data_IF_188865272344
#
_entry.id   IF_188865272344
#
_cell.length_a   1.000
_cell.length_b   1.000
_cell.length_c   1.000
_cell.angle_alpha   90.00
_cell.angle_beta   90.00
_cell.angle_gamma   90.00
#
_symmetry.space_group_name_H-M   'P 1'
#
loop_
_entity.id
_entity.type
_entity.pdbx_description
1 polymer ?
#
# COMPACT_ATOMS: atom_id res chain seq x y z
N UNK A 1 -4.54 12.39 3.54
CA UNK A 1 -3.34 12.52 2.95
C UNK A 1 -2.65 14.15 2.49
N UNK A 2 -3.59 14.48 2.16
CA UNK A 2 -2.93 16.20 1.72
C UNK A 2 -2.77 17.20 2.78
N UNK A 3 -4.18 16.92 3.87
CA UNK A 3 -3.72 17.70 5.06
C UNK A 3 -2.10 17.28 6.00
N UNK A 4 -1.82 16.60 5.50
CA UNK A 4 -0.44 15.81 6.37
C UNK A 4 0.57 16.97 5.75
N UNK A 5 0.55 17.15 4.68
CA UNK A 5 1.53 17.46 3.37
C UNK A 5 1.74 18.89 4.01
N UNK A 6 0.63 19.40 3.88
CA UNK A 6 0.29 21.15 3.93
C UNK A 6 0.73 21.06 5.17
N UNK A 7 1.03 20.43 6.19
CA UNK A 7 1.04 21.35 7.97
C UNK A 7 2.42 20.89 8.00
N UNK A 8 3.18 19.96 7.43
CA UNK A 8 4.83 19.57 7.28
C UNK A 8 5.43 20.50 7.23
N UNK A 9 4.86 21.69 6.10
CA UNK A 9 6.19 22.56 5.74
C UNK A 9 6.48 23.56 6.36
N UNK A 10 5.02 23.99 7.40
CA UNK A 10 5.42 25.39 7.93
C UNK A 10 6.66 25.34 9.11
N UNK A 11 6.71 24.23 9.26
CA UNK A 11 7.04 24.03 10.76
C UNK A 11 9.04 23.48 10.81
N UNK A 12 9.62 24.83 10.63
CA UNK A 12 11.16 24.43 11.16
C UNK A 12 11.39 23.08 11.76
N UNK A 13 12.27 23.07 11.68
CA UNK A 13 13.13 21.59 12.37
C UNK A 13 12.02 20.35 12.59
N UNK A 14 10.57 20.22 12.01
CA UNK A 14 10.06 18.75 11.93
C UNK A 14 10.74 17.63 11.52
N UNK A 15 11.76 17.98 10.72
CA UNK A 15 12.34 16.63 9.81
C UNK A 15 13.27 16.13 10.84
N UNK A 16 13.98 17.32 11.80
CA UNK A 16 15.17 16.18 12.63
C UNK A 16 14.13 15.57 13.78
N UNK A 17 13.18 16.09 13.88
CA UNK A 17 11.91 15.61 15.09
C UNK A 17 11.39 14.34 14.46
N UNK A 18 10.91 14.02 13.42
CA UNK A 18 10.31 12.92 12.94
C UNK A 18 11.55 12.12 12.81
N UNK A 19 12.81 12.30 12.37
CA UNK A 19 13.67 11.00 11.90
C UNK A 19 14.60 10.68 13.12
N UNK A 20 14.35 11.40 14.58
CA UNK A 20 14.36 11.20 15.47
C UNK A 20 13.51 10.01 16.13
N UNK A 21 12.27 10.12 16.15
CA UNK A 21 11.07 9.28 16.17
C UNK A 21 10.87 8.49 15.54
N UNK A 22 11.41 8.11 14.00
CA UNK A 22 11.55 6.95 13.07
C UNK A 22 12.58 5.96 13.56
N UNK A 23 13.71 6.76 13.96
CA UNK A 23 14.88 6.46 13.98
C UNK A 23 14.61 5.28 15.47
N UNK A 24 13.72 5.60 16.52
CA UNK A 24 13.43 5.20 17.62
C UNK A 24 12.32 4.30 17.75
N UNK A 25 11.78 4.13 16.77
CA UNK A 25 10.40 3.54 16.13
C UNK A 25 9.28 3.98 16.74
N UNK A 26 9.53 5.29 17.24
CA UNK A 26 7.99 5.80 17.95
C UNK A 26 7.08 6.46 16.73
N UNK A 27 7.58 6.48 15.73
CA UNK A 27 6.31 7.00 14.46
C UNK A 27 6.57 5.85 13.60
N UNK A 28 5.30 5.89 13.03
CA UNK A 28 4.86 5.23 11.86
C UNK A 28 3.83 5.78 11.04
N UNK A 29 3.92 5.81 9.53
CA UNK A 29 3.21 5.74 8.54
C UNK A 29 2.31 4.95 8.61
N UNK A 30 0.69 5.05 8.47
CA UNK A 30 -0.53 4.46 8.65
C UNK A 30 -1.55 5.11 8.02
N UNK A 31 -2.10 4.43 6.93
CA UNK A 31 -3.31 5.02 5.88
C UNK A 31 -4.21 4.67 7.05
N UNK A 32 -5.52 5.46 7.30
CA UNK A 32 -6.34 5.72 8.24
C UNK A 32 -7.50 4.41 7.78
N UNK A 33 -8.22 3.44 8.01
CA UNK A 33 -9.38 3.02 7.91
C UNK A 33 -10.29 3.92 7.60
N UNK A 34 -11.20 3.58 6.77
CA UNK A 34 -12.10 4.89 6.35
C UNK A 34 -13.49 4.03 5.88
N UNK A 35 -13.77 2.75 6.23
CA UNK A 35 -15.11 2.24 5.83
C UNK A 35 -16.36 2.61 5.17
N UNK A 36 -16.66 4.18 6.11
CA UNK A 36 -18.08 4.48 5.07
C UNK A 36 -18.47 4.96 3.84
N UNK A 37 -16.53 5.60 3.61
CA UNK A 37 -16.66 6.14 2.50
C UNK A 37 -16.52 5.32 1.19
N UNK A 38 -16.43 3.47 1.51
CA UNK A 38 -16.17 2.73 0.05
C UNK A 38 -17.57 2.70 -0.89
N UNK A 39 -18.66 3.12 -0.80
CA UNK A 39 -19.52 3.34 -2.12
C UNK A 39 -18.75 4.65 -3.01
N UNK A 40 -18.58 6.03 -2.36
CA UNK A 40 -18.16 7.45 -2.27
C UNK A 40 -17.28 7.30 -3.33
N UNK A 41 -16.37 6.38 -3.02
CA UNK A 41 -14.94 5.73 -3.64
C UNK A 41 -14.83 5.26 -4.85
N UNK A 42 -15.96 4.82 -5.65
CA UNK A 42 -16.17 4.14 -6.87
C UNK A 42 -15.64 4.45 -7.95
N UNK A 43 -16.28 6.00 -8.29
CA UNK A 43 -15.66 6.70 -9.05
C UNK A 43 -13.70 6.96 -8.91
N UNK A 44 -13.13 7.19 -7.47
CA UNK A 44 -11.87 7.34 -7.42
C UNK A 44 -11.04 5.99 -7.62
N UNK A 45 -12.33 4.81 -7.43
CA UNK A 45 -11.42 3.57 -7.68
C UNK A 45 -10.78 3.31 -8.97
N UNK A 46 -11.92 3.50 -10.25
CA UNK A 46 -11.45 3.51 -11.45
C UNK A 46 -10.48 4.23 -11.56
N UNK A 47 -10.30 5.85 -11.46
CA UNK A 47 -9.76 6.47 -11.78
C UNK A 47 -8.16 5.98 -10.94
N UNK A 48 -7.81 5.55 -9.85
CA UNK A 48 -6.36 5.14 -9.26
C UNK A 48 -6.08 3.80 -10.03
N UNK A 49 -7.13 3.12 -10.55
CA UNK A 49 -6.43 1.82 -10.73
C UNK A 49 -6.58 1.58 -12.79
N UNK A 50 -6.71 3.17 -13.06
CA UNK A 50 -6.74 3.30 -14.80
C UNK A 50 -5.16 3.23 -14.66
N UNK A 51 -5.26 2.86 -16.23
CA UNK A 51 -3.68 2.99 -17.22
C UNK A 51 -3.07 4.20 -16.77
N UNK A 52 -3.97 5.44 -16.76
CA UNK A 52 -3.24 7.15 -17.04
C UNK A 52 -2.80 7.49 -15.84
N UNK A 53 -2.99 6.51 -14.34
CA UNK A 53 -2.56 6.95 -13.39
C UNK A 53 -1.47 5.91 -13.28
N UNK A 54 -1.81 4.81 -13.28
CA UNK A 54 0.14 4.24 -13.44
C UNK A 54 0.79 4.53 -14.41
N UNK A 55 0.66 4.71 -15.72
CA UNK A 55 1.24 5.71 -16.14
C UNK A 55 2.39 6.96 -15.51
N UNK A 56 1.28 8.05 -15.21
CA UNK A 56 1.93 9.24 -14.30
C UNK A 56 2.45 8.75 -13.57
N UNK A 57 2.08 7.81 -12.27
CA UNK A 57 3.13 7.40 -10.88
C UNK A 57 4.91 6.90 -11.51
N UNK A 58 4.23 5.57 -12.87
CA UNK A 58 6.02 5.61 -13.04
C UNK A 58 6.59 6.01 -13.72
N UNK A 59 6.05 7.26 -14.72
CA UNK A 59 6.89 8.56 -15.08
C UNK A 59 7.43 9.11 -13.76
N UNK A 60 6.97 9.30 -13.12
CA UNK A 60 7.63 10.30 -11.82
C UNK A 60 8.66 9.52 -11.31
N UNK A 61 8.61 7.69 -11.37
CA UNK A 61 9.92 7.08 -10.93
C UNK A 61 10.90 7.36 -11.66
N UNK A 62 10.49 7.01 -13.15
CA UNK A 62 11.40 6.55 -14.05
C UNK A 62 12.41 7.79 -14.06
N UNK A 63 11.71 9.17 -13.88
CA UNK A 63 12.32 10.42 -14.31
C UNK A 63 13.10 10.77 -13.12
N UNK A 64 12.90 9.90 -12.22
CA UNK A 64 14.04 10.22 -10.65
C UNK A 64 14.96 9.57 -11.01
N UNK A 65 14.92 7.99 -11.58
CA UNK A 65 15.51 7.03 -11.86
C UNK A 65 16.59 7.41 -12.75
N UNK A 66 16.61 7.90 -14.01
CA UNK A 66 17.66 8.28 -14.63
C UNK A 66 18.41 9.48 -14.43
N UNK A 67 17.66 10.98 -13.82
CA UNK A 67 18.48 11.69 -13.90
C UNK A 67 19.04 11.96 -12.33
N UNK A 68 20.57 12.45 -12.85
CA UNK A 68 21.34 12.85 -11.16
C UNK A 68 20.63 14.08 -10.92
N UNK A 69 19.36 13.94 -10.47
CA UNK A 69 18.85 15.71 -10.32
C UNK A 69 19.58 15.86 -8.74
N UNK A 70 19.62 17.35 -8.82
CA UNK A 70 20.38 18.05 -7.63
C UNK A 70 19.34 18.10 -6.39
N UNK A 71 19.55 17.45 -5.14
CA UNK A 71 17.92 17.32 -3.93
C UNK A 71 17.59 18.03 -4.17
N UNK A 72 16.23 18.60 -4.74
CA UNK A 72 15.50 19.65 -4.87
C UNK A 72 13.65 19.07 -3.83
N UNK A 73 13.38 19.72 -3.17
CA UNK A 73 12.43 19.41 -2.15
C UNK A 73 11.63 18.87 -2.92
N UNK A 74 10.86 19.50 -4.05
CA UNK A 74 9.91 18.94 -5.02
C UNK A 74 10.07 17.72 -5.41
N UNK A 75 11.26 17.05 -5.24
CA UNK A 75 11.29 15.76 -6.13
C UNK A 75 11.32 14.50 -4.95
N UNK A 76 11.26 15.21 -3.60
CA UNK A 76 11.26 14.20 -2.57
C UNK A 76 10.10 14.37 -2.24
N UNK A 77 8.81 15.63 -2.58
CA UNK A 77 7.14 15.18 -2.57
C UNK A 77 6.98 14.31 -3.42
N UNK A 78 7.39 13.96 -4.83
CA UNK A 78 6.83 13.69 -5.72
C UNK A 78 7.19 12.22 -5.61
N UNK A 79 8.39 11.81 -4.99
CA UNK A 79 8.63 10.85 -4.69
C UNK A 79 7.32 10.23 -3.49
N UNK A 80 7.89 10.98 -2.51
CA UNK A 80 6.54 10.56 -0.99
C UNK A 80 4.97 10.47 -1.99
N UNK A 81 4.58 11.54 -2.29
CA UNK A 81 3.18 11.04 -3.05
C UNK A 81 2.70 10.27 -3.97
N UNK A 82 3.83 9.58 -4.58
CA UNK A 82 4.19 8.63 -5.97
C UNK A 82 3.42 7.07 -4.34
N UNK A 83 4.56 7.32 -3.48
CA UNK A 83 4.63 5.88 -2.68
C UNK A 83 3.17 6.06 -1.88
N UNK A 84 2.96 6.95 -1.06
CA UNK A 84 1.56 7.34 -0.17
C UNK A 84 0.86 6.88 -1.75
N UNK A 85 0.06 6.89 -2.83
CA UNK A 85 -0.02 6.79 -3.59
C UNK A 85 -0.33 5.04 -3.86
N UNK A 86 0.48 4.31 -4.17
CA UNK A 86 0.82 3.39 -4.07
C UNK A 86 0.39 2.48 -3.18
N UNK A 87 0.98 3.03 -1.81
CA UNK A 87 0.51 2.42 -0.42
C UNK A 87 -1.13 2.19 -0.28
N UNK A 88 -2.01 3.68 -1.31
CA UNK A 88 -3.26 3.51 -0.99
C UNK A 88 -3.97 2.34 -1.92
N UNK A 89 -3.66 2.76 -3.04
CA UNK A 89 -3.78 1.12 -4.26
C UNK A 89 -3.92 -0.06 -3.76
N UNK A 90 -2.25 -0.58 -2.93
CA UNK A 90 -2.69 -1.93 -2.66
C UNK A 90 -3.41 -2.11 -1.52
N UNK A 91 -3.45 -0.97 -0.08
CA UNK A 91 -4.26 -1.37 0.95
C UNK A 91 -5.55 -1.22 0.21
N UNK A 92 -6.52 -0.66 -0.43
CA UNK A 92 -7.76 -0.96 -0.97
C UNK A 92 -7.99 -1.62 -1.95
N UNK A 93 -6.92 -1.92 -2.21
CA UNK A 93 -7.67 -3.52 -3.52
C UNK A 93 -7.23 -4.83 -2.71
N UNK A 94 -6.89 -4.68 -1.32
CA UNK A 94 -6.76 -5.52 -0.04
C UNK A 94 -8.14 -5.39 0.52
N UNK A 95 -8.50 -4.41 1.34
CA UNK A 95 -9.24 -4.16 2.14
C UNK A 95 -10.73 -4.24 1.75
N UNK A 96 -11.16 -3.47 0.31
CA UNK A 96 -11.90 -3.66 -0.14
C UNK A 96 -12.26 -4.99 -1.79
N UNK A 97 -11.09 -5.88 -1.64
CA UNK A 97 -11.26 -7.17 -2.32
C UNK A 97 -11.69 -6.68 -3.61
N UNK A 98 -10.95 -5.65 -4.03
CA UNK A 98 -11.18 -5.61 -5.95
C UNK A 98 -10.53 -6.48 -6.49
N UNK A 99 -10.65 -7.54 -6.98
CA UNK A 99 -10.22 -8.40 -7.47
C UNK A 99 -9.10 -8.14 -8.64
N UNK A 100 -9.38 -7.15 -9.79
CA UNK A 100 -8.93 -6.24 -10.77
C UNK A 100 -8.07 -5.44 -10.41
N UNK A 101 -8.79 -4.82 -9.05
CA UNK A 101 -7.43 -3.51 -8.30
C UNK A 101 -6.39 -4.26 -8.04
N UNK A 102 -6.44 -5.57 -7.21
CA UNK A 102 -5.59 -5.98 -6.63
C UNK A 102 -4.52 -6.54 -7.57
N UNK A 103 -4.72 -7.22 -8.58
CA UNK A 103 -3.57 -7.84 -9.91
C UNK A 103 -3.35 -6.81 -10.42
N UNK A 104 -3.79 -5.11 -11.31
CA UNK A 104 -3.18 -4.15 -11.40
C UNK A 104 -2.12 -3.40 -9.70
N UNK A 105 -2.25 -3.51 -8.66
CA UNK A 105 -1.59 -2.70 -7.84
C UNK A 105 -0.52 -4.08 -8.11
N UNK A 106 -0.43 -5.36 -8.12
CA UNK A 106 0.17 -6.32 -8.24
C UNK A 106 1.41 -6.10 -9.13
N UNK A 107 0.94 -5.86 -10.67
CA UNK A 107 1.22 -5.78 -11.60
C UNK A 107 2.52 -4.61 -11.70
N UNK A 108 2.01 -3.49 -11.30
CA UNK A 108 2.85 -1.97 -10.97
C UNK A 108 3.77 -1.95 -10.07
N UNK A 109 3.25 -2.44 -8.55
CA UNK A 109 3.85 -2.42 -7.81
C UNK A 109 4.98 -3.22 -7.78
N UNK A 110 4.92 -4.65 -7.70
CA UNK A 110 5.89 -5.68 -7.98
C UNK A 110 6.11 -5.70 -9.16
N UNK A 111 6.20 -5.84 -10.67
CA UNK A 111 5.85 -6.20 -11.82
C UNK A 111 7.59 -5.67 -12.29
N UNK A 112 8.09 -6.78 -13.03
CA UNK A 112 9.46 -6.43 -13.28
C UNK A 112 9.49 -5.24 -14.95
N UNK A 113 10.07 -4.13 -14.88
CA UNK A 113 10.14 -3.26 -15.68
C UNK A 113 10.74 -2.74 -16.50
N UNK A 114 11.12 -2.92 -17.57
CA UNK A 114 12.25 -2.52 -19.07
C UNK A 114 12.95 -1.26 -18.90
N UNK A 115 11.42 -0.34 -18.38
CA UNK A 115 12.05 1.18 -18.35
C UNK A 115 12.15 1.79 -17.07
N UNK A 116 12.58 0.99 -16.03
CA UNK A 116 13.35 0.95 -14.68
C UNK A 116 14.64 0.13 -14.65
N UNK A 117 14.88 -0.50 -16.10
CA UNK A 117 16.14 -1.35 -16.06
C UNK A 117 16.21 -2.68 -15.36
N UNK A 118 14.88 -3.29 -15.69
CA UNK A 118 14.28 -4.16 -15.80
C UNK A 118 14.60 -4.89 -13.61
N UNK A 119 14.11 -3.73 -13.07
CA UNK A 119 13.38 -3.89 -11.66
C UNK A 119 12.25 -3.49 -11.33
N UNK A 120 11.53 -3.70 -9.92
CA UNK A 120 10.45 -3.61 -9.78
C UNK A 120 10.18 -2.18 -8.70
N UNK A 121 9.15 -1.28 -8.52
CA UNK A 121 8.59 0.28 -8.20
C UNK A 121 8.99 -0.35 -6.73
N UNK A 122 8.80 -1.55 -6.17
CA UNK A 122 9.38 -1.66 -5.01
C UNK A 122 10.49 -1.57 -4.47
N UNK A 123 11.34 -2.46 -5.31
CA UNK A 123 13.21 -2.93 -5.06
C UNK A 123 13.66 -0.95 -5.20
N UNK A 124 12.90 -0.13 -6.43
CA UNK A 124 13.20 0.97 -6.58
C UNK A 124 13.33 1.74 -5.47
N UNK A 125 11.86 1.79 -4.58
CA UNK A 125 11.39 2.49 -3.61
C UNK A 125 12.82 2.15 -2.46
N UNK A 126 12.69 1.08 -2.30
CA UNK A 126 13.51 0.46 -1.10
C UNK A 126 15.22 0.75 -1.71
N UNK A 127 15.33 0.54 -2.53
CA UNK A 127 16.95 1.32 -2.38
C UNK A 127 16.60 2.82 -2.69
N UNK A 128 16.04 3.87 -3.17
CA UNK A 128 15.82 5.27 -2.68
C UNK A 128 15.57 5.16 -1.08
N UNK A 129 15.05 4.45 -0.99
CA UNK A 129 15.30 4.80 1.14
C UNK A 129 16.31 5.10 1.31
N UNK A 130 17.21 4.09 1.05
CA UNK A 130 18.84 4.56 1.39
C UNK A 130 19.24 5.01 1.06
N UNK A 131 18.85 6.10 0.38
CA UNK A 131 20.03 7.11 -0.60
C UNK A 131 19.12 8.54 0.39
N UNK A 132 18.02 8.54 0.11
CA UNK A 132 17.06 9.70 0.97
C UNK A 132 17.04 9.57 2.11
N UNK A 133 17.86 10.55 2.93
CA UNK A 133 17.76 10.92 4.22
C UNK A 133 16.26 11.46 4.59
N UNK A 134 15.16 11.25 4.59
CA UNK A 134 14.20 11.87 4.55
C UNK A 134 13.13 10.53 5.74
N UNK A 135 13.10 10.59 6.73
CA UNK A 135 12.16 9.81 7.37
C UNK A 135 10.53 9.35 7.04
N UNK A 136 9.62 10.69 6.80
CA UNK A 136 8.40 10.18 6.36
C UNK A 136 8.39 9.19 4.99
N UNK A 137 9.30 9.80 4.01
CA UNK A 137 9.45 8.38 3.09
C UNK A 137 10.16 7.54 3.11
N UNK A 138 10.94 6.86 3.93
CA UNK A 138 11.39 5.96 4.77
C UNK A 138 10.26 5.02 5.95
N UNK A 139 9.26 5.82 6.13
CA UNK A 139 8.34 5.39 6.51
C UNK A 139 6.99 4.52 5.90
N UNK A 140 7.03 5.67 4.55
CA UNK A 140 5.98 5.28 3.65
C UNK A 140 6.00 4.11 2.95
N UNK A 141 7.63 3.72 2.69
CA UNK A 141 8.48 2.65 2.42
C UNK A 141 8.07 1.25 3.18
N UNK A 142 8.44 1.42 4.16
CA UNK A 142 8.00 0.14 5.26
C UNK A 142 6.57 -0.02 5.42
N UNK A 143 6.05 0.97 5.50
CA UNK A 143 3.90 1.16 5.14
C UNK A 143 3.95 -0.08 4.46
N UNK A 144 4.15 0.34 2.85
CA UNK A 144 4.15 -0.55 1.56
C UNK A 144 4.56 -1.78 1.64
N UNK A 145 6.41 -1.76 2.62
CA UNK A 145 6.11 -3.38 2.65
C UNK A 145 5.49 -4.50 3.62
N UNK A 146 5.18 -3.84 4.53
CA UNK A 146 4.56 -4.32 5.80
C UNK A 146 2.72 -4.56 4.94
N UNK A 147 2.27 -3.72 3.79
CA UNK A 147 1.35 -4.13 3.53
C UNK A 147 1.58 -5.13 2.27
N UNK A 148 2.44 -5.13 2.01
CA UNK A 148 3.11 -6.41 0.98
C UNK A 148 3.54 -7.78 1.43
N UNK A 149 3.30 -7.88 2.66
CA UNK A 149 3.80 -8.69 3.78
C UNK A 149 5.03 -9.26 2.92
N UNK A 150 6.03 -8.76 2.58
CA UNK A 150 7.65 -8.90 1.84
C UNK A 150 8.20 -8.73 3.00
N UNK A 151 8.97 -9.93 3.58
CA UNK A 151 9.79 -9.48 4.59
C UNK A 151 10.91 -8.21 4.48
N UNK A 152 11.77 -7.56 4.99
CA UNK A 152 12.93 -6.85 4.68
C UNK A 152 14.29 -7.60 4.34
N UNK A 153 14.28 -8.76 4.85
CA UNK A 153 15.27 -9.53 4.83
C UNK A 153 15.11 -10.39 3.35
N UNK A 154 14.49 -10.69 2.76
CA UNK A 154 14.40 -10.69 1.30
C UNK A 154 14.91 -9.78 0.50
N UNK A 155 14.47 -8.01 0.79
CA UNK A 155 15.67 -7.19 0.11
C UNK A 155 16.52 -7.03 0.43
N UNK A 156 17.03 -7.18 1.69
CA UNK A 156 18.56 -6.62 2.06
C UNK A 156 18.55 -5.86 1.99
N UNK A 157 20.34 -5.81 2.33
CA UNK A 157 21.04 -4.55 1.52
C UNK A 157 20.75 -4.33 0.26
N UNK A 158 20.62 -3.73 -0.48
CA UNK A 158 20.50 -3.92 -1.67
C UNK A 158 21.68 -3.50 -2.39
N UNK A 159 22.67 -4.20 -2.47
CA UNK A 159 23.73 -3.69 -2.62
C UNK A 159 23.73 -2.70 -3.85
N UNK A 160 24.43 -1.96 -4.28
CA UNK A 160 24.43 -0.96 -5.06
C UNK A 160 24.71 -2.13 -6.72
N UNK A 161 25.34 -2.98 -6.50
CA UNK A 161 25.08 -3.96 -7.87
C UNK A 161 23.78 -4.53 -8.71
N UNK A 162 23.26 -3.93 -10.13
CA UNK A 162 22.19 -3.84 -10.50
C UNK A 162 21.60 -5.11 -11.24
N UNK A 163 22.46 -6.07 -10.93
CA UNK A 163 21.97 -7.57 -11.22
C UNK A 163 21.33 -8.15 -10.00
N UNK A 164 21.55 -7.98 -9.23
CA UNK A 164 21.02 -8.08 -7.73
C UNK A 164 19.63 -7.53 -7.45
N UNK A 165 19.23 -6.29 -7.82
CA UNK A 165 18.07 -5.32 -7.76
C UNK A 165 16.97 -6.65 -8.81
N UNK A 166 17.73 -6.48 -10.08
CA UNK A 166 16.99 -7.71 -10.80
C UNK A 166 16.75 -8.51 -10.16
N UNK A 167 17.29 -9.61 -9.54
CA UNK A 167 17.02 -10.53 -8.70
C UNK A 167 16.07 -10.71 -7.85
N UNK A 168 16.34 -9.54 -6.97
CA UNK A 168 15.09 -9.31 -5.92
C UNK A 168 13.75 -8.78 -6.45
N UNK A 169 13.57 -8.41 -7.81
CA UNK A 169 12.44 -7.77 -8.19
C UNK A 169 12.01 -9.21 -8.36
N UNK A 170 12.52 -9.87 -9.27
CA UNK A 170 11.58 -11.43 -9.66
C UNK A 170 11.26 -12.09 -8.40
N UNK A 171 11.88 -12.26 -7.40
CA UNK A 171 11.54 -12.67 -6.24
C UNK A 171 10.25 -12.17 -5.20
N UNK A 172 10.22 -10.57 -5.43
CA UNK A 172 9.13 -9.88 -4.52
C UNK A 172 7.81 -9.96 -5.09
N UNK A 173 8.01 -10.15 -7.09
CA UNK A 173 7.07 -10.44 -7.46
C UNK A 173 6.64 -11.86 -7.27
N UNK A 174 7.21 -12.90 -7.50
CA UNK A 174 6.92 -14.48 -6.97
C UNK A 174 6.37 -14.34 -5.75
N UNK A 175 6.85 -13.68 -4.75
CA UNK A 175 6.30 -14.11 -3.66
C UNK A 175 4.70 -12.85 -3.31
N UNK A 176 4.90 -11.90 -4.14
CA UNK A 176 3.26 -11.01 -3.86
C UNK A 176 2.69 -11.73 -4.56
N UNK A 177 2.80 -12.28 -5.95
CA UNK A 177 1.40 -13.53 -6.42
C UNK A 177 1.29 -14.21 -5.49
N UNK A 178 2.27 -15.62 -4.84
CA UNK A 178 1.24 -16.34 -4.13
C UNK A 178 0.81 -15.78 -2.82
N UNK A 179 1.22 -14.90 -1.98
CA UNK A 179 0.72 -14.63 -0.99
C UNK A 179 -0.90 -14.13 -1.19
N UNK A 180 -0.54 -12.88 -2.70
CA UNK A 180 -2.16 -13.03 -2.73
C UNK A 180 -2.83 -13.48 -3.54
N UNK A 181 -2.60 -14.61 -3.86
CA UNK A 181 -3.50 -15.69 -3.96
C UNK A 181 -4.06 -16.44 -3.30
N UNK A 182 -2.98 -17.13 -2.60
CA UNK A 182 -3.23 -17.62 -1.05
C UNK A 182 -4.57 -16.94 -0.27
N UNK A 183 -4.65 -15.89 -0.12
CA UNK A 183 -5.54 -15.24 0.67
C UNK A 183 -7.01 -15.19 -0.25
N UNK A 184 -6.89 -15.05 -1.14
CA UNK A 184 -7.73 -15.02 -2.18
C UNK A 184 -8.60 -16.64 -2.23
N UNK A 185 -8.02 -17.50 -1.82
CA UNK A 185 -8.47 -18.68 -2.03
C UNK A 185 -8.89 -18.79 0.05
N UNK A 186 -8.36 -18.86 0.54
CA UNK A 186 -8.64 -18.83 2.00
C UNK A 186 -9.66 -17.83 2.16
N UNK A 187 -10.47 -16.78 1.59
CA UNK A 187 -11.54 -16.08 2.16
C UNK A 187 -12.47 -16.64 1.19
N UNK A 188 -12.15 -17.57 -0.15
CA UNK A 188 -13.30 -18.15 -0.39
C UNK A 188 -13.93 -19.36 0.46
N UNK A 189 -12.79 -20.08 0.51
CA UNK A 189 -13.10 -21.19 1.40
C UNK A 189 -13.82 -21.02 2.86
N UNK A 190 -14.01 -19.78 3.43
CA UNK A 190 -14.61 -19.18 4.54
C UNK A 190 -16.04 -18.79 4.30
N UNK A 191 -16.17 -18.34 2.97
CA UNK A 191 -17.46 -18.20 2.83
C UNK A 191 -18.58 -19.15 2.01
N UNK A 192 -18.02 -20.05 1.25
CA UNK A 192 -18.45 -21.56 1.14
C UNK A 192 -19.01 -22.04 2.12
N UNK A 193 -18.13 -22.60 3.41
CA UNK A 193 -18.33 -23.11 4.73
C UNK A 193 -19.59 -22.56 5.82
N UNK A 194 -19.79 -21.11 5.58
CA UNK A 194 -20.48 -20.28 6.65
C UNK A 194 -22.29 -20.46 5.76
N UNK A 195 -22.57 -20.91 4.70
CA UNK A 195 -23.61 -21.58 4.52
C UNK A 195 -24.26 -22.59 4.63
N UNK A 196 -23.74 -23.12 5.88
CA UNK A 196 -24.52 -24.35 6.27
C UNK A 196 -24.78 -24.04 7.33
N UNK A 197 -25.13 -23.16 7.91
CA UNK A 197 -26.11 -22.54 9.09
C UNK A 197 -27.95 -23.09 8.84
N UNK A 198 -28.27 -23.69 9.45
CA UNK A 198 -29.39 -23.83 9.41
C UNK A 198 -30.13 -22.42 9.87
N UNK A 199 -31.11 -22.04 8.84
CA UNK A 199 -32.18 -21.14 9.16
C UNK A 199 -32.59 -21.49 10.87
N UNK A 200 -31.94 -20.37 11.84
CA UNK A 200 -32.98 -20.84 13.09
C UNK A 200 -34.02 -20.15 12.55
N UNK A 201 -35.45 -20.65 13.11
CA UNK A 201 -36.58 -20.29 13.23
C UNK A 201 -36.99 -19.36 13.91
N UNK A 202 -36.83 -18.12 13.42
CA UNK A 202 -37.37 -16.45 14.55
C UNK A 202 -38.72 -16.54 14.89
N UNK A 203 -38.82 -17.55 16.04
CA UNK A 203 -40.12 -17.39 16.78
C UNK A 203 -40.38 -15.88 17.07
N UNK A 204 -40.96 -15.38 16.49
CA UNK A 204 -42.24 -14.35 17.11
C UNK A 204 -41.76 -13.98 18.76
N UNK A 205 -41.75 -13.14 19.10
CA UNK A 205 -41.62 -12.83 20.79
C UNK A 205 -42.73 -12.35 20.97
N UNK A 206 -43.89 -12.05 20.31
CA UNK A 206 -45.28 -11.06 20.58
C UNK A 206 -46.12 -12.15 21.04
N UNK A 207 -46.13 -12.91 21.89
CA UNK A 207 -47.31 -13.51 22.47
C UNK A 207 -46.99 -13.82 23.89
N UNK A 208 -47.25 -12.89 24.99
CA UNK A 208 -47.33 -12.61 26.27
C UNK A 208 -47.59 -10.96 27.21
N UNK A 209 -48.93 -10.85 26.06
CA UNK A 209 -49.35 -9.54 27.00
C UNK A 209 -50.91 -10.13 27.23
N UNK A 210 -51.52 -10.98 28.60
CA UNK A 210 -52.65 -10.63 29.21
C UNK A 210 -53.01 -11.26 30.47
N UNK A 211 -53.21 -10.75 31.44
CA UNK A 211 -53.57 -11.53 32.67
C UNK A 211 -52.85 -11.48 33.75
N UNK A 212 -52.70 -10.34 34.38
CA UNK A 212 -52.75 -9.97 35.93
C UNK A 212 -53.58 -8.54 36.42
N UNK A 213 -54.54 -8.39 36.65
CA UNK A 213 -55.16 -7.40 37.38
C UNK A 213 -56.34 -7.55 38.16
N UNK A 214 -56.36 -8.63 39.09
CA UNK A 214 -57.24 -8.15 40.23
C UNK A 214 -56.67 -8.38 41.39
#
# INVERSE_FOLDING_TARGET
>A
MFYFLYVFYDLPDLDKKFLNLYQKKNCKFQLPEVPELRNDFKGMNNFMFSKAYSDLLVRVLADWYGDSVSHSARIIENLLLTSMSLCLMLKVSITHNISHGLQKSIELIFGVRKDLGDISILVLLVHLKSKVDNAIFSSVVDYLMELSKIHPDILGELAGNPSHMKMKAKQCHDLALTIFQTERQETRMVNADGNKYPKRHHRSMYDLSESRKE
#
